data_IF_714858591322
#
_entry.id   IF_714858591322
#
_cell.length_a   1.000
_cell.length_b   1.000
_cell.length_c   1.000
_cell.angle_alpha   90.00
_cell.angle_beta   90.00
_cell.angle_gamma   90.00
#
_symmetry.space_group_name_H-M   'P 1'
#
loop_
_entity.id
_entity.type
_entity.pdbx_description
1 polymer ?
#
# COMPACT_ATOMS: atom_id res chain seq x y z
N UNK A 1 51.95 -24.96 12.44
CA UNK A 1 52.62 -26.15 11.96
C UNK A 1 51.47 -26.38 11.46
N UNK A 2 50.69 -26.86 10.63
CA UNK A 2 50.95 -27.57 9.64
C UNK A 2 50.83 -29.44 10.62
N UNK A 3 49.87 -29.94 10.31
CA UNK A 3 49.35 -30.72 8.92
C UNK A 3 48.12 -31.36 9.32
N UNK A 4 46.81 -32.34 8.57
CA UNK A 4 47.11 -32.78 7.06
C UNK A 4 45.98 -33.66 7.16
N UNK A 5 45.18 -32.69 5.66
CA UNK A 5 44.56 -33.52 4.73
C UNK A 5 45.25 -34.56 3.82
N UNK A 6 45.03 -35.35 3.34
CA UNK A 6 46.00 -36.59 2.88
C UNK A 6 45.29 -35.83 0.51
N UNK A 7 46.19 -35.98 -0.28
CA UNK A 7 45.33 -35.42 -1.79
C UNK A 7 45.26 -36.62 -2.30
N UNK A 8 44.47 -36.66 -3.27
CA UNK A 8 43.85 -37.92 -4.29
C UNK A 8 44.05 -37.15 -5.94
N UNK A 9 45.26 -37.42 -6.71
CA UNK A 9 45.46 -37.70 -7.49
C UNK A 9 44.70 -38.66 -8.47
N UNK A 10 44.06 -37.92 -9.66
CA UNK A 10 44.69 -39.10 -10.97
C UNK A 10 43.57 -39.64 -11.58
N UNK A 11 42.41 -39.45 -11.92
CA UNK A 11 42.18 -39.81 -14.04
C UNK A 11 41.81 -41.16 -13.63
N UNK A 12 40.70 -41.55 -13.51
CA UNK A 12 40.05 -42.82 -15.23
C UNK A 12 38.45 -42.78 -15.32
N UNK A 13 37.96 -42.29 -16.21
CA UNK A 13 38.07 -43.04 -17.81
C UNK A 13 36.93 -42.67 -18.66
N UNK A 14 37.64 -42.00 -19.94
CA UNK A 14 36.89 -42.54 -21.14
C UNK A 14 35.31 -42.67 -21.03
N UNK A 15 34.26 -41.69 -21.68
CA UNK A 15 33.45 -42.19 -22.35
C UNK A 15 33.25 -41.62 -23.74
N UNK A 16 33.66 -42.26 -24.79
CA UNK A 16 33.35 -41.99 -26.12
C UNK A 16 32.27 -42.35 -26.78
N UNK A 17 31.79 -40.92 -27.08
CA UNK A 17 30.08 -41.18 -27.99
C UNK A 17 30.49 -40.66 -29.18
N UNK A 18 31.44 -40.99 -30.28
CA UNK A 18 31.46 -41.06 -31.71
C UNK A 18 29.82 -40.21 -32.28
N UNK A 19 29.24 -39.21 -32.47
CA UNK A 19 28.23 -39.00 -32.89
C UNK A 19 28.52 -38.05 -34.82
N UNK A 20 28.99 -38.91 -35.83
CA UNK A 20 29.59 -38.47 -37.07
C UNK A 20 28.25 -37.84 -37.29
N UNK A 21 28.03 -36.39 -37.87
CA UNK A 21 27.19 -36.19 -38.79
C UNK A 21 28.38 -34.64 -39.14
N UNK A 22 28.66 -35.04 -40.23
CA UNK A 22 28.14 -34.20 -41.42
C UNK A 22 28.12 -32.37 -41.90
N UNK A 23 28.99 -31.96 -42.58
CA UNK A 23 29.24 -30.90 -43.04
C UNK A 23 27.83 -30.23 -43.83
N UNK A 24 27.37 -28.79 -42.70
CA UNK A 24 26.92 -28.15 -43.65
C UNK A 24 27.37 -26.76 -43.05
N UNK A 25 27.50 -25.84 -43.71
CA UNK A 25 28.25 -24.56 -43.20
C UNK A 25 26.83 -23.95 -42.68
N UNK A 26 27.34 -23.34 -41.15
CA UNK A 26 27.11 -22.43 -40.13
C UNK A 26 27.52 -21.27 -40.04
N UNK A 27 27.66 -20.48 -40.33
CA UNK A 27 28.49 -18.83 -40.15
C UNK A 27 28.34 -18.53 -38.40
N UNK A 28 29.53 -18.83 -38.14
CA UNK A 28 30.15 -18.63 -37.00
C UNK A 28 29.69 -16.82 -36.29
N UNK A 29 28.00 -16.75 -35.84
CA UNK A 29 27.96 -15.89 -34.83
C UNK A 29 28.68 -15.66 -33.79
N UNK A 30 30.09 -14.92 -33.91
CA UNK A 30 30.59 -14.81 -32.49
C UNK A 30 29.96 -14.20 -31.55
N UNK A 31 29.05 -14.76 -30.93
CA UNK A 31 28.20 -14.23 -29.39
C UNK A 31 29.36 -13.35 -28.53
N UNK A 32 29.68 -12.54 -29.08
CA UNK A 32 30.49 -11.56 -28.12
C UNK A 32 29.71 -11.45 -26.80
N UNK A 33 29.87 -12.46 -25.48
CA UNK A 33 29.65 -12.72 -24.15
C UNK A 33 30.42 -11.81 -23.40
N UNK A 34 30.58 -10.20 -23.38
CA UNK A 34 30.58 -9.46 -23.21
C UNK A 34 29.28 -8.51 -22.79
N UNK A 35 28.55 -8.26 -24.09
CA UNK A 35 27.59 -7.58 -23.67
C UNK A 35 26.16 -8.01 -22.33
N UNK A 36 26.56 -8.91 -21.66
CA UNK A 36 25.62 -8.32 -20.49
C UNK A 36 26.18 -7.75 -19.14
N UNK A 37 26.42 -6.95 -19.29
CA UNK A 37 26.34 -5.79 -18.31
C UNK A 37 25.52 -4.85 -18.90
N UNK A 38 24.27 -5.06 -19.10
CA UNK A 38 23.06 -4.37 -18.15
C UNK A 38 23.74 -3.20 -17.36
N UNK A 39 24.48 -2.26 -17.43
CA UNK A 39 24.16 -1.09 -16.71
C UNK A 39 22.95 -0.74 -16.20
N UNK A 40 22.52 -1.58 -15.01
CA UNK A 40 21.17 -0.87 -15.10
C UNK A 40 21.58 0.50 -13.57
N UNK A 41 21.09 1.23 -14.26
CA UNK A 41 21.21 2.67 -13.69
C UNK A 41 20.28 2.50 -12.80
N UNK A 42 21.22 2.31 -11.10
CA UNK A 42 19.84 2.42 -10.30
C UNK A 42 18.91 2.86 -10.25
N UNK A 43 17.65 3.15 -10.27
CA UNK A 43 16.03 3.66 -10.71
C UNK A 43 15.87 4.18 -9.28
N UNK A 44 16.38 5.49 -9.12
CA UNK A 44 16.00 6.34 -7.91
C UNK A 44 14.43 6.54 -7.91
N UNK A 45 13.41 5.96 -6.86
CA UNK A 45 12.40 6.32 -7.07
C UNK A 45 11.82 7.42 -6.67
N UNK A 46 10.26 8.02 -7.45
CA UNK A 46 9.82 9.24 -6.96
C UNK A 46 9.16 8.84 -5.83
N UNK A 47 9.74 9.28 -4.45
CA UNK A 47 9.30 9.18 -3.31
C UNK A 47 8.22 10.47 -2.69
N UNK A 48 7.05 9.83 -2.22
CA UNK A 48 6.04 10.95 -1.63
C UNK A 48 5.71 10.27 -0.46
N UNK A 49 5.56 11.10 0.61
CA UNK A 49 4.70 10.61 1.30
C UNK A 49 3.13 11.32 2.08
N UNK A 50 2.47 10.75 2.66
CA UNK A 50 0.96 10.69 3.10
C UNK A 50 1.01 11.56 4.60
N UNK A 51 0.00 12.75 4.47
CA UNK A 51 0.25 12.66 5.50
C UNK A 51 -1.38 13.11 5.96
N UNK A 52 -2.21 13.29 7.40
CA UNK A 52 -3.33 13.44 7.22
C UNK A 52 -4.00 14.48 8.27
N UNK A 53 -4.99 15.49 7.40
CA UNK A 53 -5.29 16.65 7.47
C UNK A 53 -6.33 16.97 8.33
N UNK A 54 -6.99 15.72 8.37
CA UNK A 54 -8.62 16.04 8.88
C UNK A 54 -9.03 14.21 9.33
N UNK A 55 -9.95 14.24 10.05
CA UNK A 55 -10.45 13.01 10.52
C UNK A 55 -11.04 12.79 8.90
N UNK A 56 -11.42 13.41 7.80
CA UNK A 56 -11.90 12.99 6.16
C UNK A 56 -10.98 13.04 5.27
N UNK A 57 -10.13 13.98 5.64
CA UNK A 57 -9.19 14.08 4.78
C UNK A 57 -7.47 13.81 4.60
N UNK A 58 -6.40 13.63 4.25
CA UNK A 58 -5.36 13.29 3.86
C UNK A 58 -4.79 13.59 2.95
N UNK A 59 -3.15 14.42 2.88
CA UNK A 59 -2.73 14.97 1.81
C UNK A 59 -1.72 13.98 1.33
N UNK A 60 -1.55 13.81 0.07
CA UNK A 60 -0.26 13.28 -0.55
C UNK A 60 0.86 14.51 -1.44
N UNK A 61 2.53 14.36 -0.85
CA UNK A 61 3.26 15.31 -1.06
C UNK A 61 4.22 14.49 -2.07
N UNK A 62 4.68 14.70 -3.10
CA UNK A 62 5.67 13.95 -4.24
C UNK A 62 5.89 14.75 -5.03
N UNK A 63 7.05 14.67 -5.70
CA UNK A 63 7.54 15.57 -6.77
C UNK A 63 6.94 15.59 -7.85
N UNK A 64 6.48 16.44 -8.49
CA UNK A 64 5.90 16.25 -10.33
C UNK A 64 6.23 14.85 -10.87
N UNK A 65 5.37 14.11 -11.21
CA UNK A 65 5.34 13.16 -12.12
C UNK A 65 4.12 13.23 -12.79
N UNK A 66 3.88 12.96 -14.48
CA UNK A 66 3.16 13.44 -14.80
C UNK A 66 1.97 12.33 -14.74
N UNK A 67 2.37 10.64 -14.65
CA UNK A 67 1.78 9.31 -14.81
C UNK A 67 1.10 9.69 -13.28
N UNK A 68 1.41 9.81 -12.22
CA UNK A 68 1.24 10.12 -10.76
C UNK A 68 0.04 11.12 -11.06
N UNK A 69 0.47 12.47 -11.41
CA UNK A 69 -0.98 13.25 -11.36
C UNK A 69 -2.16 12.54 -11.81
N UNK A 70 -1.59 12.03 -13.55
CA UNK A 70 -3.20 11.77 -14.48
C UNK A 70 -3.79 11.07 -13.15
N UNK A 71 -2.81 10.22 -12.46
CA UNK A 71 -3.60 9.30 -11.37
C UNK A 71 -4.40 10.08 -10.44
N UNK A 72 -4.28 10.57 -9.59
CA UNK A 72 -4.13 11.69 -8.57
C UNK A 72 -5.65 12.49 -9.12
N UNK A 73 -5.75 12.55 -10.77
CA UNK A 73 -6.66 13.05 -11.46
C UNK A 73 -8.09 12.35 -11.51
N UNK A 74 -7.47 10.81 -11.64
CA UNK A 74 -8.92 9.54 -12.09
C UNK A 74 -9.61 9.66 -10.42
N UNK A 75 -9.29 9.95 -9.37
CA UNK A 75 -9.27 10.00 -8.03
C UNK A 75 -10.35 11.24 -7.75
N UNK A 76 -11.73 10.15 -7.07
CA UNK A 76 -13.36 11.24 -7.00
C UNK A 76 -12.92 11.99 -5.44
N UNK A 77 -13.09 13.21 -5.04
CA UNK A 77 -13.18 13.98 -4.39
C UNK A 77 -11.74 14.67 -4.15
N UNK A 78 -10.64 14.21 -5.39
CA UNK A 78 -9.62 15.11 -5.03
C UNK A 78 -9.57 16.52 -5.19
N UNK A 79 -8.55 17.26 -4.16
CA UNK A 79 -8.54 18.78 -4.57
C UNK A 79 -6.66 19.12 -4.44
N UNK A 80 -6.64 20.03 -5.64
CA UNK A 80 -5.14 20.63 -5.65
C UNK A 80 -5.11 21.60 -5.05
N UNK A 81 -4.07 22.19 -3.97
CA UNK A 81 -4.02 23.94 -3.74
C UNK A 81 -2.40 24.06 -4.43
N UNK A 82 -2.69 25.01 -5.05
CA UNK A 82 -1.74 25.81 -6.56
C UNK A 82 -0.52 26.17 -5.17
N UNK A 83 -1.16 26.99 -4.36
CA UNK A 83 -0.18 27.55 -3.22
C UNK A 83 0.97 26.59 -2.65
N UNK A 84 0.40 25.64 -2.13
CA UNK A 84 1.41 24.58 -1.57
C UNK A 84 1.51 23.50 -2.24
N UNK A 85 1.29 23.24 -3.29
CA UNK A 85 1.17 22.30 -4.55
C UNK A 85 1.03 21.08 -3.58
N UNK A 86 0.02 21.07 -3.01
CA UNK A 86 0.04 19.66 -2.07
C UNK A 86 -1.67 18.96 -2.97
N UNK A 87 -1.50 17.58 -2.55
CA UNK A 87 -2.80 17.34 -3.32
C UNK A 87 -3.64 16.35 -1.79
N UNK A 88 -4.66 16.88 -1.72
CA UNK A 88 -5.35 16.34 -1.22
C UNK A 88 -6.77 15.56 -1.22
N UNK A 89 -6.83 14.10 -0.76
CA UNK A 89 -8.30 13.15 -0.67
C UNK A 89 -9.16 12.74 -0.10
N UNK A 90 -10.13 12.69 -0.39
CA UNK A 90 -10.73 12.23 1.14
C UNK A 90 -10.59 10.65 1.50
N UNK A 91 -10.23 10.38 2.97
CA UNK A 91 -9.73 9.46 3.91
C UNK A 91 -10.46 7.82 3.06
N UNK A 92 -11.82 8.19 3.08
CA UNK A 92 -12.22 6.88 1.96
C UNK A 92 -11.67 6.50 1.35
N UNK A 93 -11.00 7.72 0.35
CA UNK A 93 -10.60 6.72 -0.93
C UNK A 93 -8.72 6.75 -0.67
N UNK A 94 -8.61 6.19 0.28
CA UNK A 94 -7.27 6.24 0.57
C UNK A 94 -6.42 4.39 0.45
N UNK A 95 -7.45 3.70 0.61
CA UNK A 95 -7.45 2.12 -0.03
C UNK A 95 -7.81 2.40 -1.68
N UNK A 96 -8.16 2.83 -2.10
CA UNK A 96 -8.05 3.19 -3.88
C UNK A 96 -7.18 3.99 -4.52
N UNK A 97 -6.78 5.03 -3.80
CA UNK A 97 -5.22 5.93 -4.01
C UNK A 97 -4.04 4.52 -4.16
N UNK A 98 -3.72 3.96 -2.85
CA UNK A 98 -2.65 2.94 -2.43
C UNK A 98 -2.48 2.07 -3.50
N UNK A 99 -3.27 1.73 -4.20
CA UNK A 99 -3.73 0.35 -5.05
C UNK A 99 -3.37 0.80 -6.70
N UNK A 100 -3.78 2.19 -6.79
CA UNK A 100 -3.91 2.57 -8.16
C UNK A 100 -2.06 3.16 -7.86
N UNK A 101 -1.72 3.66 -7.16
CA UNK A 101 -0.33 3.70 -6.58
C UNK A 101 0.73 3.10 -7.24
N UNK A 102 0.43 1.82 -6.61
CA UNK A 102 0.83 0.33 -6.38
C UNK A 102 1.40 0.49 -8.27
N UNK A 103 0.49 0.38 -8.81
CA UNK A 103 0.82 0.26 -10.48
C UNK A 103 2.20 1.07 -10.84
N UNK A 104 2.46 2.07 -10.28
CA UNK A 104 3.32 2.89 -10.86
C UNK A 104 5.13 2.78 -10.04
N UNK A 105 4.96 0.89 -9.20
CA UNK A 105 6.25 0.58 -8.59
C UNK A 105 7.00 -0.05 -9.70
N UNK A 106 8.09 0.17 -10.01
CA UNK A 106 9.44 0.53 -8.74
C UNK A 106 9.29 2.35 -8.94
N UNK A 107 9.04 3.31 -9.99
CA UNK A 107 9.35 4.47 -10.30
C UNK A 107 8.83 5.28 -9.34
N UNK A 108 7.58 5.03 -8.79
CA UNK A 108 7.04 5.32 -7.52
C UNK A 108 6.69 5.28 -6.19
N UNK A 109 7.37 5.96 -5.23
CA UNK A 109 6.64 5.02 -4.22
C UNK A 109 6.02 6.28 -3.22
N UNK A 110 5.01 5.85 -2.67
CA UNK A 110 4.33 6.57 -1.45
C UNK A 110 4.06 5.77 -0.05
N UNK A 111 4.59 6.52 0.61
CA UNK A 111 4.68 6.17 1.95
C UNK A 111 3.16 6.05 2.80
N UNK A 112 2.59 5.07 3.57
CA UNK A 112 1.60 5.08 4.19
C UNK A 112 1.33 6.07 5.48
N UNK A 113 0.27 6.21 5.58
CA UNK A 113 -0.42 6.75 6.76
C UNK A 113 -0.01 5.67 7.87
N UNK A 114 0.27 5.88 9.28
CA UNK A 114 0.37 5.22 10.38
C UNK A 114 -0.76 4.46 10.32
N UNK A 115 -0.21 3.36 11.15
CA UNK A 115 -1.55 2.46 11.29
C UNK A 115 -2.38 2.62 11.49
N UNK A 116 -2.50 3.19 13.13
CA UNK A 116 -3.48 3.86 14.21
C UNK A 116 -4.31 4.41 13.24
N UNK A 117 -4.11 5.77 11.86
CA UNK A 117 -4.55 7.01 11.43
C UNK A 117 -5.57 5.53 10.51
N UNK A 118 -5.09 4.72 9.76
CA UNK A 118 -5.61 3.74 8.92
C UNK A 118 -6.52 3.12 9.49
N UNK A 119 -6.57 2.60 10.76
CA UNK A 119 -7.30 1.26 11.69
C UNK A 119 -8.94 2.58 12.16
N UNK A 120 -8.44 3.84 12.47
CA UNK A 120 -9.33 4.43 13.08
C UNK A 120 -10.27 5.05 12.05
N UNK A 121 -9.41 5.53 11.43
CA UNK A 121 -10.25 6.63 10.63
C UNK A 121 -10.80 5.93 8.78
N UNK A 122 -10.51 4.53 8.35
CA UNK A 122 -10.95 4.59 7.09
C UNK A 122 -11.12 2.83 7.46
N UNK A 123 -10.72 2.09 8.94
CA UNK A 123 -11.65 0.99 8.93
C UNK A 123 -13.06 1.04 9.77
N UNK A 124 -12.60 1.94 11.10
CA UNK A 124 -13.41 2.15 12.35
C UNK A 124 -14.34 3.43 12.29
N UNK A 125 -14.19 4.24 11.24
CA UNK A 125 -15.14 5.07 11.24
C UNK A 125 -16.49 4.55 10.30
N UNK A 126 -16.89 3.34 10.05
CA UNK A 126 -18.23 3.11 9.53
C UNK A 126 -18.80 2.95 10.62
N UNK A 127 -18.23 2.82 12.03
CA UNK A 127 -19.32 1.97 13.12
C UNK A 127 -19.48 2.82 14.51
N UNK A 128 -19.00 4.04 14.15
CA UNK A 128 -19.49 5.38 15.29
C UNK A 128 -19.76 6.83 15.11
N UNK A 129 -20.39 6.35 13.98
CA UNK A 129 -21.74 7.39 13.55
C UNK A 129 -22.90 6.31 13.73
N UNK A 130 -23.41 5.51 14.58
CA UNK A 130 -24.47 4.84 14.24
C UNK A 130 -26.08 6.02 14.17
N UNK A 131 -26.73 6.17 13.14
CA UNK A 131 -27.41 7.31 12.84
C UNK A 131 -28.61 7.33 14.69
N UNK A 132 -28.86 8.38 15.84
CA UNK A 132 -29.07 8.39 16.55
C UNK A 132 -30.44 7.83 16.90
N UNK A 133 -31.84 7.67 15.63
CA UNK A 133 -32.78 7.01 15.67
C UNK A 133 -32.91 5.96 15.30
N UNK A 134 -31.56 4.90 14.67
CA UNK A 134 -31.45 3.66 14.38
C UNK A 134 -31.15 3.06 16.10
N UNK A 135 -30.53 3.62 17.00
CA UNK A 135 -29.81 2.60 18.02
C UNK A 135 -30.75 1.97 18.67
N UNK A 136 -30.37 0.44 18.71
CA UNK A 136 -30.80 -0.39 19.46
C UNK A 136 -30.77 0.16 21.21
N UNK A 137 -32.16 0.44 22.03
CA UNK A 137 -31.81 0.51 23.76
C UNK A 137 -32.69 -0.89 24.18
N UNK A 138 -32.98 -1.57 23.64
CA UNK A 138 -33.25 -2.99 24.41
C UNK A 138 -32.74 -3.61 25.48
N UNK A 139 -31.37 -2.92 25.45
CA UNK A 139 -30.39 -3.56 26.62
C UNK A 139 -30.85 -2.56 28.10
N UNK A 140 -31.70 -1.46 27.77
CA UNK A 140 -32.21 -0.69 29.19
C UNK A 140 -33.29 -1.11 29.74
N UNK A 141 -33.13 -1.07 31.10
CA UNK A 141 -34.10 -1.00 31.79
C UNK A 141 -35.99 -0.55 31.67
N UNK A 142 -36.84 -1.70 31.28
CA UNK A 142 -38.02 -1.19 30.84
C UNK A 142 -38.70 -0.12 32.15
N UNK A 143 -38.33 -0.55 33.31
CA UNK A 143 -38.71 0.94 34.35
C UNK A 143 -38.08 1.91 34.12
N UNK A 144 -37.06 2.35 33.93
CA UNK A 144 -36.35 3.26 33.47
C UNK A 144 -36.59 3.99 32.15
N UNK A 145 -36.63 2.91 31.22
CA UNK A 145 -37.85 3.61 29.59
C UNK A 145 -38.85 4.44 30.03
N UNK A 146 -39.93 3.68 30.73
CA UNK A 146 -40.95 4.50 31.01
C UNK A 146 -40.90 5.59 32.04
N UNK A 147 -40.09 5.73 32.84
CA UNK A 147 -39.58 7.10 33.68
C UNK A 147 -38.95 7.91 33.11
N UNK A 148 -38.04 7.65 32.00
CA UNK A 148 -37.08 8.90 32.04
C UNK A 148 -37.93 10.09 30.74
N UNK A 149 -37.42 11.22 30.85
CA UNK A 149 -37.76 12.32 30.22
C UNK A 149 -37.49 12.07 29.17
N UNK A 150 -37.83 13.00 27.81
CA UNK A 150 -37.71 13.05 26.54
C UNK A 150 -35.80 13.50 25.91
N UNK A 151 -35.53 14.32 26.57
CA UNK A 151 -34.35 14.63 26.60
C UNK A 151 -33.58 13.86 27.29
N UNK A 152 -33.64 12.76 28.54
CA UNK A 152 -33.01 12.25 28.66
C UNK A 152 -32.83 10.76 27.95
N UNK A 153 -33.71 10.39 27.32
CA UNK A 153 -33.77 9.35 26.29
C UNK A 153 -32.70 10.11 25.17
N UNK A 154 -33.10 10.67 24.39
CA UNK A 154 -32.08 11.79 23.43
C UNK A 154 -30.84 11.19 24.02
N UNK A 155 -29.90 11.88 25.07
CA UNK A 155 -29.05 11.55 25.76
C UNK A 155 -28.36 10.08 25.65
N UNK A 156 -28.97 9.10 26.39
CA UNK A 156 -29.21 8.13 26.35
C UNK A 156 -29.03 7.31 24.77
N UNK A 157 -29.81 7.65 23.94
CA UNK A 157 -29.65 6.97 22.36
C UNK A 157 -28.14 7.69 21.91
N UNK A 158 -27.76 9.54 22.09
CA UNK A 158 -26.50 9.81 21.96
C UNK A 158 -25.67 9.03 22.33
N UNK A 159 -25.31 8.73 23.60
CA UNK A 159 -23.95 8.02 24.12
C UNK A 159 -24.13 6.61 23.77
N UNK A 160 -25.08 5.85 23.54
CA UNK A 160 -25.43 4.40 23.04
C UNK A 160 -24.77 4.61 21.27
N UNK A 161 -25.22 5.74 20.27
CA UNK A 161 -24.79 5.61 19.36
C UNK A 161 -23.48 5.94 18.58
N UNK A 162 -22.46 6.28 20.19
CA UNK A 162 -21.02 6.71 20.35
C UNK A 162 -20.02 5.78 20.83
N UNK A 163 -20.74 4.79 21.05
CA UNK A 163 -20.40 3.24 22.39
C UNK A 163 -19.98 4.32 23.51
N UNK A 164 -20.50 4.80 24.37
CA UNK A 164 -20.13 5.54 25.33
C UNK A 164 -19.45 6.98 25.12
N UNK A 165 -18.96 6.91 24.50
CA UNK A 165 -18.18 8.50 24.02
C UNK A 165 -18.56 9.83 23.56
N UNK A 166 -19.17 10.49 24.81
CA UNK A 166 -19.70 11.52 24.68
C UNK A 166 -18.82 13.39 25.00
N UNK A 167 -18.11 12.69 24.90
CA UNK A 167 -17.00 13.88 24.77
C UNK A 167 -15.85 13.94 23.97
#
# INVERSE_FOLDING_TARGET
MNTNYPPLDVNYSKSNNSVKNSSSAQSSLKIDVNSIYVQSKPINPICGVCRLISKERFTVDIPFHQPTIDLFRSIKGKEYDSKTRLWTFPVSEYSNLKKSVGILKPHVVIGDLPKCVVETFITKVKNFQQDINKVDISRVDENLLNTIYPFQMEGIKFGVSRGGRCL
#
